data_IF_110775051733
#
_entry.id   IF_110775051733
#
_cell.length_a   1.000
_cell.length_b   1.000
_cell.length_c   1.000
_cell.angle_alpha   90.00
_cell.angle_beta   90.00
_cell.angle_gamma   90.00
#
_symmetry.space_group_name_H-M   'P 1'
#
loop_
_entity.id
_entity.type
_entity.pdbx_description
1 polymer ?
#
# COMPACT_ATOMS: atom_id res chain seq x y z
N UNK A 1 -27.97 22.41 -36.54
CA UNK A 1 -27.22 22.71 -34.86
C UNK A 1 -26.96 21.21 -34.06
N UNK A 2 -25.72 20.55 -34.15
CA UNK A 2 -25.51 19.39 -34.39
C UNK A 2 -24.75 19.40 -32.57
N UNK A 3 -25.94 18.37 -32.31
CA UNK A 3 -25.74 17.99 -30.35
C UNK A 3 -24.29 16.98 -29.85
N UNK A 4 -23.29 17.64 -29.88
CA UNK A 4 -22.10 17.17 -29.22
C UNK A 4 -22.63 16.53 -27.96
N UNK A 5 -22.88 14.73 -28.31
CA UNK A 5 -23.03 14.09 -27.31
C UNK A 5 -21.39 14.38 -26.08
N UNK A 6 -21.69 14.15 -25.05
CA UNK A 6 -20.68 14.50 -23.86
C UNK A 6 -20.13 12.75 -24.42
N UNK A 7 -18.78 12.46 -24.57
CA UNK A 7 -18.30 10.88 -24.60
C UNK A 7 -18.53 10.37 -23.46
N UNK A 8 -18.37 9.03 -22.71
CA UNK A 8 -18.58 8.23 -21.80
C UNK A 8 -17.13 8.93 -20.72
N UNK A 9 -17.20 8.85 -19.67
CA UNK A 9 -16.48 9.71 -18.97
C UNK A 9 -15.63 7.92 -18.65
N UNK A 10 -14.67 7.58 -19.10
CA UNK A 10 -13.68 6.25 -19.56
C UNK A 10 -14.04 5.94 -17.65
N UNK A 11 -14.66 5.14 -17.54
CA UNK A 11 -14.68 4.80 -16.68
C UNK A 11 -13.15 3.82 -16.31
N UNK A 12 -12.64 3.86 -15.36
CA UNK A 12 -11.28 3.20 -14.93
C UNK A 12 -11.65 1.17 -14.86
N UNK A 13 -10.70 0.76 -16.00
CA UNK A 13 -11.18 -0.34 -15.92
C UNK A 13 -10.93 -1.06 -14.93
N UNK A 14 -11.72 -2.07 -14.58
CA UNK A 14 -11.15 -2.70 -13.27
C UNK A 14 -10.04 -3.18 -13.21
N UNK A 15 -9.57 -3.73 -14.47
CA UNK A 15 -8.48 -4.65 -15.13
C UNK A 15 -6.85 -3.68 -14.90
N UNK A 16 -7.26 -2.28 -14.77
CA UNK A 16 -6.08 -1.50 -14.78
C UNK A 16 -6.15 -1.50 -13.14
N UNK A 17 -7.07 -1.23 -12.39
CA UNK A 17 -6.57 -1.32 -10.70
C UNK A 17 -6.30 -2.85 -10.39
N UNK A 18 -6.47 -3.72 -10.97
CA UNK A 18 -6.14 -5.28 -10.37
C UNK A 18 -4.65 -5.28 -10.98
N UNK A 19 -4.18 -4.57 -12.13
CA UNK A 19 -2.78 -4.67 -12.75
C UNK A 19 -2.19 -3.85 -11.96
N UNK A 20 -1.88 -2.92 -11.27
CA UNK A 20 -1.49 -2.04 -10.41
C UNK A 20 -1.29 -2.36 -8.75
N UNK A 21 -2.52 -3.26 -8.41
CA UNK A 21 -2.70 -3.85 -6.76
C UNK A 21 -1.43 -4.75 -6.96
N UNK A 22 -1.17 -5.61 -8.14
CA UNK A 22 -0.84 -6.81 -8.64
C UNK A 22 1.13 -6.48 -8.55
N UNK A 23 1.06 -5.45 -9.40
CA UNK A 23 2.75 -5.26 -9.39
C UNK A 23 3.31 -3.87 -8.34
N UNK A 24 2.77 -2.99 -7.81
CA UNK A 24 3.33 -2.63 -6.57
C UNK A 24 3.14 -2.98 -5.07
N UNK A 25 1.97 -3.94 -4.75
CA UNK A 25 1.55 -4.20 -3.82
C UNK A 25 2.93 -5.38 -3.39
N UNK A 26 3.15 -6.12 -3.99
CA UNK A 26 4.73 -7.21 -3.62
C UNK A 26 5.66 -5.94 -3.72
N UNK A 27 5.90 -5.22 -4.85
CA UNK A 27 7.50 -4.64 -4.81
C UNK A 27 7.68 -3.67 -3.65
N UNK A 28 6.36 -2.88 -2.65
CA UNK A 28 6.60 -2.60 -1.68
C UNK A 28 6.35 -3.33 -0.51
N UNK A 29 5.90 -4.67 -0.75
CA UNK A 29 6.45 -5.60 0.55
C UNK A 29 7.72 -6.06 0.47
N UNK A 30 8.53 -6.66 -0.71
CA UNK A 30 9.61 -6.88 -0.74
C UNK A 30 10.59 -5.75 -0.29
N UNK A 31 10.58 -4.54 -1.02
CA UNK A 31 11.45 -3.77 -0.27
C UNK A 31 11.08 -3.08 0.97
N UNK A 32 10.36 -3.22 1.64
CA UNK A 32 10.14 -2.80 2.98
C UNK A 32 10.64 -3.73 3.49
N UNK A 33 10.52 -5.12 3.54
CA UNK A 33 10.98 -6.30 4.34
C UNK A 33 12.38 -6.13 4.00
N UNK A 34 13.35 -5.97 3.29
CA UNK A 34 14.33 -6.07 3.12
C UNK A 34 15.06 -4.88 4.08
N UNK A 35 14.66 -3.74 3.60
CA UNK A 35 15.06 -2.11 4.50
C UNK A 35 14.65 -2.85 6.43
N UNK A 36 13.29 -3.90 6.60
CA UNK A 36 13.38 -3.93 7.90
C UNK A 36 14.23 -5.11 8.03
N UNK A 37 14.67 -6.08 7.37
CA UNK A 37 15.35 -7.17 7.29
C UNK A 37 17.02 -6.89 7.66
N UNK A 38 17.69 -5.59 7.10
CA UNK A 38 18.99 -5.11 7.14
C UNK A 38 18.89 -4.20 8.61
N UNK A 39 17.67 -3.68 8.82
CA UNK A 39 17.72 -2.79 10.22
C UNK A 39 17.45 -4.11 12.13
N UNK A 40 16.64 -5.15 11.48
CA UNK A 40 17.06 -5.86 12.04
C UNK A 40 18.68 -6.60 12.30
N UNK A 41 19.16 -7.02 11.24
CA UNK A 41 20.53 -7.63 11.08
C UNK A 41 21.46 -6.26 12.29
N UNK A 42 21.51 -5.10 11.83
CA UNK A 42 21.88 -3.87 12.23
C UNK A 42 21.92 -4.24 14.20
N UNK A 43 20.69 -4.90 15.04
CA UNK A 43 20.75 -4.35 15.90
C UNK A 43 20.19 -2.87 16.61
N UNK A 44 19.40 -2.65 15.21
CA UNK A 44 18.67 -1.10 15.80
C UNK A 44 16.99 -0.83 15.83
N UNK A 45 16.83 -2.00 16.99
CA UNK A 45 14.79 -2.01 17.34
C UNK A 45 14.54 -0.39 16.85
N UNK A 46 14.83 0.47 17.30
CA UNK A 46 14.22 1.83 17.13
C UNK A 46 13.82 2.71 15.68
N UNK A 47 15.05 2.20 15.06
CA UNK A 47 14.88 2.04 13.58
C UNK A 47 14.03 1.51 12.73
N UNK A 48 14.16 -0.01 13.09
CA UNK A 48 13.04 -0.72 12.45
C UNK A 48 11.68 -0.36 13.00
N UNK A 49 11.76 0.40 14.40
CA UNK A 49 9.87 0.22 14.44
C UNK A 49 9.38 1.80 13.87
N UNK A 50 10.53 2.73 13.63
CA UNK A 50 10.36 4.27 12.78
C UNK A 50 9.59 3.68 11.46
N UNK A 51 10.78 2.82 10.69
CA UNK A 51 10.66 2.42 9.12
C UNK A 51 8.96 1.53 9.00
N UNK A 52 8.96 0.41 10.06
CA UNK A 52 7.36 -0.36 9.93
C UNK A 52 6.49 0.86 10.60
N UNK A 53 6.69 1.44 11.13
CA UNK A 53 5.29 2.57 10.77
C UNK A 53 5.49 3.36 9.91
N UNK A 54 6.09 4.03 9.25
CA UNK A 54 6.23 4.59 7.94
C UNK A 54 5.76 4.07 6.65
N UNK A 55 5.99 2.65 6.70
CA UNK A 55 5.87 1.93 5.48
C UNK A 55 4.30 1.30 6.10
N UNK A 56 3.51 1.52 6.77
CA UNK A 56 2.25 1.15 7.26
C UNK A 56 1.19 2.46 6.93
N UNK A 57 1.62 3.79 7.41
CA UNK A 57 1.34 4.43 7.52
C UNK A 57 1.36 5.70 5.72
N UNK A 58 2.13 4.44 4.96
CA UNK A 58 2.33 4.95 3.57
C UNK A 58 1.32 4.02 2.72
N UNK A 59 0.87 2.43 3.42
CA UNK A 59 0.29 1.19 2.78
C UNK A 59 -1.58 1.89 3.11
N UNK A 60 -1.24 2.90 4.33
CA UNK A 60 -3.27 3.29 4.77
C UNK A 60 -3.33 4.17 3.63
N UNK A 61 -2.63 5.21 4.02
CA UNK A 61 -2.93 6.73 2.55
C UNK A 61 -2.93 5.88 1.67
N UNK A 62 -2.03 5.02 0.66
CA UNK A 62 -2.51 4.54 -0.66
C UNK A 62 -3.82 3.83 -0.77
N UNK A 63 -3.80 3.26 0.62
CA UNK A 63 -5.02 2.43 0.71
C UNK A 63 -6.71 3.63 0.51
N UNK A 64 -6.53 4.37 1.30
CA UNK A 64 -7.81 5.61 1.29
C UNK A 64 -7.78 6.01 -0.26
N UNK A 65 -6.54 6.93 -0.11
CA UNK A 65 -6.43 7.42 -1.85
C UNK A 65 -6.88 6.54 -3.10
N UNK A 66 -6.35 4.95 -2.80
CA UNK A 66 -7.23 4.04 -4.04
C UNK A 66 -8.67 3.49 -4.10
N UNK A 67 -9.29 3.93 -2.62
CA UNK A 67 -10.83 3.67 -2.63
C UNK A 67 -11.14 4.70 -2.77
N UNK A 68 -10.74 6.42 -2.66
CA UNK A 68 -11.36 7.77 -3.40
C UNK A 68 -11.11 7.73 -5.10
N UNK A 69 -10.29 6.91 -5.48
CA UNK A 69 -10.44 6.81 -6.76
C UNK A 69 -11.17 5.76 -7.61
N UNK A 70 -12.17 5.08 -7.13
CA UNK A 70 -13.01 3.84 -7.64
C UNK A 70 -11.94 2.47 -7.55
N UNK A 71 -10.81 2.55 -6.67
CA UNK A 71 -9.71 1.01 -6.97
C UNK A 71 -10.04 0.22 -5.81
N UNK A 72 -11.53 -0.39 -5.50
CA UNK A 72 -11.26 -1.18 -3.57
C UNK A 72 -10.51 -2.17 -3.85
N UNK A 73 -10.42 -2.94 -5.12
CA UNK A 73 -9.26 -4.27 -4.68
C UNK A 73 -7.46 -3.95 -4.50
N UNK A 74 -7.68 -2.93 -5.02
CA UNK A 74 -5.62 -2.50 -4.66
C UNK A 74 -6.26 -2.02 -3.57
N UNK A 75 -7.08 -0.81 -3.20
CA UNK A 75 -7.46 -0.05 -1.80
C UNK A 75 -7.69 -1.05 -0.57
N UNK A 76 -8.21 -2.10 -0.45
CA UNK A 76 -8.22 -3.71 0.23
C UNK A 76 -6.45 -4.52 0.60
N UNK A 77 -5.91 -4.34 -0.53
CA UNK A 77 -4.64 -4.96 -0.45
C UNK A 77 -3.85 -4.06 -0.01
N UNK A 78 -3.88 -2.95 0.25
CA UNK A 78 -2.82 -1.68 0.63
C UNK A 78 -3.61 -1.75 2.22
N UNK A 79 -4.87 -1.85 2.20
CA UNK A 79 -5.03 -1.97 3.54
C UNK A 79 -4.62 -3.13 4.54
N UNK A 80 -4.47 -4.55 3.65
CA UNK A 80 -4.32 -5.49 4.34
C UNK A 80 -2.79 -5.69 4.75
N UNK A 81 -2.02 -4.99 3.97
CA UNK A 81 -0.60 -4.46 3.77
C UNK A 81 -0.30 -3.49 5.11
N UNK A 82 -1.08 -2.65 5.41
CA UNK A 82 -0.92 -1.50 6.51
C UNK A 82 -0.83 -2.62 7.89
N UNK A 83 -2.08 -3.28 8.09
CA UNK A 83 -2.61 -4.38 9.03
C UNK A 83 -1.33 -5.15 9.28
N UNK A 84 -0.70 -5.90 8.73
CA UNK A 84 0.48 -6.72 8.04
C UNK A 84 2.07 -5.73 8.92
N UNK A 85 2.08 -4.69 8.32
CA UNK A 85 3.35 -3.56 9.04
C UNK A 85 3.00 -3.12 10.29
N UNK A 86 1.66 -3.20 10.87
CA UNK A 86 1.05 -2.55 12.19
C UNK A 86 1.59 -4.33 13.26
N UNK A 87 0.98 -5.51 12.67
CA UNK A 87 1.04 -6.41 13.48
C UNK A 87 2.38 -6.72 13.99
N UNK A 88 3.27 -6.15 12.79
CA UNK A 88 5.07 -6.55 12.71
C UNK A 88 5.50 -5.54 13.71
N UNK A 89 5.41 -4.32 13.85
CA UNK A 89 5.38 -3.70 14.71
C UNK A 89 5.27 -3.97 16.00
N UNK A 90 4.30 -3.97 16.35
CA UNK A 90 3.63 -4.51 17.55
C UNK A 90 4.27 -5.80 18.22
N UNK A 91 4.54 -6.76 17.23
CA UNK A 91 5.77 -8.03 17.94
C UNK A 91 6.98 -7.82 17.97
N UNK A 92 7.51 -6.63 17.21
CA UNK A 92 9.26 -5.78 17.46
C UNK A 92 9.03 -5.34 19.08
N UNK A 93 7.94 -3.96 19.17
CA UNK A 93 7.67 -3.53 20.40
C UNK A 93 7.51 -4.39 21.77
N UNK A 94 6.79 -5.35 22.06
CA UNK A 94 6.26 -6.24 22.72
C UNK A 94 7.83 -7.50 23.42
N UNK A 95 9.11 -7.47 22.58
CA UNK A 95 10.11 -7.97 22.64
C UNK A 95 11.05 -7.16 23.48
#
# INVERSE_FOLDING_TARGET
>A
MSRRVPAPASDPSPTAGCCLAALLVPVEIVCGYLIAAILVMSGRPTALLVWLGLMGLAALGSAVLLFRRGYPVTGAAQAVTAGLFLVFTAMVWAR
#
